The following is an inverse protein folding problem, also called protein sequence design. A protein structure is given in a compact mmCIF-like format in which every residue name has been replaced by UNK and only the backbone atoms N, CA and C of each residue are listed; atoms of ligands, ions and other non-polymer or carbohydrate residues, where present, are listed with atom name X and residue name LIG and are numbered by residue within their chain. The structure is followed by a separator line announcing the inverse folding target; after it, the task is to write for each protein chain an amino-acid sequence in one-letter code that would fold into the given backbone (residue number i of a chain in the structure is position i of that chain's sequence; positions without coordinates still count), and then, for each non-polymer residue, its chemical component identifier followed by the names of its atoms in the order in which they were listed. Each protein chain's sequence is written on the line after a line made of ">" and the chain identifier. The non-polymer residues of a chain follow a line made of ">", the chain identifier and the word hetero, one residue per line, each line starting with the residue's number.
data_IF_948829335677
#
_entry.id   IF_948829335677
#
_cell.length_a   1.000
_cell.length_b   1.000
_cell.length_c   1.000
_cell.angle_alpha   90.00
_cell.angle_beta   90.00
_cell.angle_gamma   90.00
#
_symmetry.space_group_name_H-M   'P 1'
#
loop_
_entity.id
_entity.type
_entity.pdbx_description
1 polymer ?
#
# COMPACT_ATOMS: atom_id res chain seq x y z
N UNK A 1 -0.15 -8.08 12.91
CA UNK A 1 0.74 -8.16 11.37
C UNK A 1 0.83 -6.43 11.52
N UNK A 2 1.71 -5.97 11.70
CA UNK A 2 2.70 -4.41 11.51
C UNK A 2 2.64 -4.29 10.24
N UNK A 3 2.54 -3.32 9.23
CA UNK A 3 2.55 -2.62 7.66
C UNK A 3 1.76 -1.59 7.64
N UNK A 4 2.07 -0.31 6.67
CA UNK A 4 1.36 0.72 6.58
C UNK A 4 0.89 0.14 5.27
N UNK A 5 0.96 -0.47 3.96
CA UNK A 5 0.27 -0.69 2.59
C UNK A 5 -0.86 -1.95 3.18
N UNK A 6 -0.77 -2.81 4.09
CA UNK A 6 -1.76 -3.82 3.69
C UNK A 6 -2.94 -3.16 4.97
N UNK A 7 -3.19 -2.03 5.89
CA UNK A 7 -3.87 -1.48 6.07
C UNK A 7 -4.84 -0.75 5.24
N UNK A 8 -3.98 0.00 4.66
CA UNK A 8 -4.09 1.14 3.46
C UNK A 8 -5.16 0.21 2.17
N UNK A 9 -4.34 -0.39 1.78
CA UNK A 9 -5.09 -1.17 1.14
C UNK A 9 -6.74 -2.10 1.31
N UNK A 10 -6.55 -2.20 2.78
CA UNK A 10 -7.89 -3.04 3.76
C UNK A 10 -8.85 -1.40 3.50
N UNK A 11 -8.08 -0.67 3.77
CA UNK A 11 -9.08 0.74 4.16
C UNK A 11 -9.43 0.96 2.33
N UNK A 12 -8.82 0.93 1.51
CA UNK A 12 -9.33 0.95 0.44
C UNK A 12 -10.51 0.31 -0.03
N UNK A 13 -10.69 -0.96 0.48
CA UNK A 13 -11.99 -1.56 -0.30
C UNK A 13 -13.00 -1.25 0.98
N UNK A 14 -12.61 -0.85 2.04
CA UNK A 14 -13.82 -0.06 2.73
C UNK A 14 -14.37 1.09 2.74
N UNK A 15 -13.83 2.29 1.91
CA UNK A 15 -14.19 3.27 1.34
C UNK A 15 -14.81 3.37 0.15
N UNK A 16 -14.41 1.61 -0.78
CA UNK A 16 -15.69 1.41 -1.82
C UNK A 16 -16.55 1.06 -1.46
N UNK A 17 -16.99 0.59 -0.18
CA UNK A 17 -17.80 0.03 0.17
C UNK A 17 -19.11 0.72 1.35
N UNK A 18 -18.71 2.18 1.12
CA UNK A 18 -19.30 2.54 2.28
C UNK A 18 -18.94 4.28 1.34
N UNK A 19 -20.14 5.16 2.23
CA UNK A 19 -19.87 7.04 2.05
C UNK A 19 -18.95 7.10 3.21
N UNK A 20 -17.98 6.79 3.09
CA UNK A 20 -16.70 7.39 4.04
C UNK A 20 -15.70 8.06 2.59
N UNK A 21 -15.27 8.61 3.57
CA UNK A 21 -14.26 9.68 3.21
C UNK A 21 -12.71 9.37 3.74
N UNK A 22 -11.62 9.32 3.03
CA UNK A 22 -10.20 9.35 4.13
C UNK A 22 -9.63 10.80 3.75
N UNK A 23 -9.33 11.10 5.11
CA UNK A 23 -9.07 12.24 5.70
C UNK A 23 -7.56 12.85 5.79
N UNK A 24 -7.07 11.28 6.75
CA UNK A 24 -5.79 11.78 6.39
C UNK A 24 -4.91 10.02 6.70
N UNK A 25 -3.31 10.28 6.17
CA UNK A 25 -2.79 9.05 6.32
C UNK A 25 -1.39 9.59 7.34
N UNK A 26 -1.06 8.74 8.23
CA UNK A 26 0.25 9.12 8.91
C UNK A 26 1.25 7.49 8.68
N UNK A 27 2.46 7.71 8.33
CA UNK A 27 3.10 6.60 8.00
C UNK A 27 4.20 6.30 9.41
N UNK A 28 3.87 6.19 10.41
CA UNK A 28 5.14 5.91 11.50
C UNK A 28 6.12 5.51 11.22
N UNK A 29 7.60 5.33 11.59
CA UNK A 29 8.48 4.37 11.57
C UNK A 29 8.33 3.39 12.30
N UNK A 30 8.29 2.17 12.59
CA UNK A 30 8.00 1.61 13.33
C UNK A 30 7.81 -0.39 13.35
N UNK A 31 6.77 -1.08 12.69
CA UNK A 31 7.13 -2.83 12.69
C UNK A 31 7.79 -3.05 13.75
N UNK A 32 7.62 -2.73 14.58
CA UNK A 32 8.06 -3.04 15.92
C UNK A 32 9.68 -3.84 16.19
N UNK A 33 10.59 -2.45 15.31
CA UNK A 33 11.98 -2.76 15.36
C UNK A 33 12.33 -3.61 13.84
N UNK A 34 11.10 -3.74 13.42
CA UNK A 34 11.29 -4.00 11.62
C UNK A 34 11.95 -2.80 10.70
N UNK A 35 11.69 -3.34 9.64
CA UNK A 35 12.44 -2.11 8.52
C UNK A 35 11.24 -1.26 7.78
N UNK A 36 10.44 -1.38 8.86
CA UNK A 36 8.80 -0.60 7.34
C UNK A 36 8.53 0.33 8.90
N UNK A 37 6.93 0.53 8.24
CA UNK A 37 6.15 1.10 8.52
C UNK A 37 5.26 0.96 9.63
N UNK A 38 4.50 1.45 10.34
CA UNK A 38 3.10 1.46 10.93
C UNK A 38 2.17 2.20 10.27
N UNK A 39 0.75 2.32 11.07
CA UNK A 39 0.06 3.29 9.72
C UNK A 39 -0.70 3.64 11.04
N UNK A 40 -1.59 4.99 10.75
CA UNK A 40 -2.43 5.80 10.92
C UNK A 40 -3.46 6.10 10.00
N UNK A 41 -4.59 5.94 10.17
CA UNK A 41 -5.41 6.22 9.19
C UNK A 41 -6.98 6.97 9.74
N UNK A 42 -7.40 8.19 9.12
CA UNK A 42 -8.92 9.12 9.39
C UNK A 42 -9.40 8.89 8.76
N UNK A 43 -10.55 8.74 8.73
CA UNK A 43 -11.93 8.51 7.91
C UNK A 43 -12.91 9.38 8.38
N UNK A 44 -14.21 9.89 7.92
CA UNK A 44 -14.80 10.77 7.84
C UNK A 44 -16.35 10.44 7.11
N UNK A 45 -17.02 10.35 8.10
CA UNK A 45 -18.35 10.34 7.26
C UNK A 45 -19.53 10.39 8.26
N UNK A 46 -20.94 11.07 7.29
CA UNK A 46 -22.11 11.86 8.24
C UNK A 46 -22.75 11.01 9.23
N UNK A 47 -22.65 9.34 8.54
CA UNK A 47 -23.37 8.27 9.46
C UNK A 47 -22.18 7.48 10.20
N UNK A 48 -22.36 7.41 11.60
CA UNK A 48 -21.48 6.75 12.42
C UNK A 48 -21.94 5.42 12.41
N UNK A 49 -22.77 4.68 11.56
CA UNK A 49 -23.28 3.11 11.44
C UNK A 49 -22.40 3.17 10.13
N UNK A 50 -22.10 3.56 8.90
CA UNK A 50 -21.41 3.48 7.93
C UNK A 50 -19.79 3.84 8.12
N UNK A 51 -18.91 5.08 8.97
CA UNK A 51 -18.28 4.82 9.98
C UNK A 51 -17.86 3.09 10.14
N UNK A 52 -18.34 2.78 11.00
CA UNK A 52 -18.17 1.39 11.65
C UNK A 52 -18.47 0.06 10.42
N UNK A 53 -19.17 0.60 9.75
CA UNK A 53 -18.88 -0.55 8.90
C UNK A 53 -17.89 -0.53 8.32
N UNK A 54 -17.19 0.99 7.53
CA UNK A 54 -16.01 0.92 6.81
C UNK A 54 -14.85 0.39 7.73
N UNK A 55 -14.37 0.57 9.05
CA UNK A 55 -13.55 -0.17 10.02
C UNK A 55 -13.88 -1.63 9.99
N UNK A 56 -15.35 -1.64 10.00
CA UNK A 56 -15.02 -3.56 9.40
C UNK A 56 -14.77 -4.30 8.80
N UNK A 57 -15.21 -3.64 7.61
CA UNK A 57 -14.77 -3.92 5.89
C UNK A 57 -13.08 -4.03 6.12
N UNK A 58 -12.43 -2.46 7.07
CA UNK A 58 -11.31 -2.78 6.69
C UNK A 58 -10.63 -3.95 7.21
N UNK A 59 -10.65 -4.05 8.39
CA UNK A 59 -10.86 -5.27 9.64
C UNK A 59 -10.92 -6.41 8.95
N UNK A 60 -11.77 -7.04 8.29
CA UNK A 60 -12.10 -8.42 7.46
C UNK A 60 -11.11 -8.54 6.55
N UNK A 61 -10.57 -7.24 6.11
CA UNK A 61 -9.70 -7.74 4.91
C UNK A 61 -8.34 -7.80 5.12
N UNK A 62 -7.61 -7.18 6.62
CA UNK A 62 -6.27 -7.75 6.87
C UNK A 62 -5.80 -9.34 6.67
N UNK A 63 -6.47 -10.09 6.56
CA UNK A 63 -6.08 -11.37 6.44
C UNK A 63 -5.51 -11.49 4.86
N UNK A 64 -6.02 -10.65 3.89
CA UNK A 64 -6.33 -10.60 2.58
C UNK A 64 -4.81 -9.98 1.90
N UNK A 65 -4.89 -8.55 2.59
CA UNK A 65 -3.85 -7.31 1.86
C UNK A 65 -2.57 -8.06 3.09
N UNK A 66 -2.45 -8.68 4.19
CA UNK A 66 -1.24 -9.41 4.20
C UNK A 66 -0.46 -10.31 3.82
N UNK A 67 -1.72 -11.05 2.76
CA UNK A 67 -1.42 -12.57 2.37
C UNK A 67 0.24 -12.56 1.49
N UNK A 68 0.37 -11.30 0.46
CA UNK A 68 1.26 -11.13 -0.14
C UNK A 68 2.61 -10.61 0.84
N UNK A 69 3.05 -10.46 2.24
CA UNK A 69 3.99 -9.74 2.96
C UNK A 69 4.84 -10.98 3.93
N UNK A 70 6.50 -11.06 3.14
CA UNK A 70 6.72 -12.01 3.41
C UNK A 70 8.01 -11.45 4.13
N UNK A 71 7.94 -11.90 5.38
CA UNK A 71 9.16 -12.05 6.41
C UNK A 71 9.94 -13.25 6.57
N UNK A 72 11.16 -12.65 6.93
CA UNK A 72 12.58 -13.06 7.72
C UNK A 72 13.09 -12.29 8.54
N UNK A 73 14.06 -12.64 9.41
CA UNK A 73 15.38 -12.02 10.33
C UNK A 73 15.73 -11.11 9.83
N UNK A 74 15.78 -10.82 8.35
CA UNK A 74 17.15 -10.26 7.82
C UNK A 74 16.41 -9.08 7.11
N UNK A 75 14.70 -9.20 6.70
CA UNK A 75 13.87 -7.89 6.10
C UNK A 75 12.95 -8.53 5.42
N UNK A 76 11.67 -8.18 4.83
CA UNK A 76 10.51 -8.27 4.50
C UNK A 76 10.31 -7.77 2.85
N UNK A 77 9.26 -8.71 2.31
CA UNK A 77 9.12 -8.09 1.06
C UNK A 77 7.39 -7.68 1.42
N UNK A 78 6.93 -7.26 0.36
CA UNK A 78 5.07 -6.88 0.26
C UNK A 78 4.85 -6.47 -1.20
N UNK A 79 4.30 -6.85 -1.25
CA UNK A 79 3.61 -6.43 -2.60
C UNK A 79 1.71 -6.07 -2.59
N UNK A 80 1.04 -5.13 -3.15
CA UNK A 80 0.05 -5.36 -3.25
C UNK A 80 -0.46 -4.66 -4.88
N UNK A 81 -1.73 -5.28 -5.26
CA UNK A 81 -2.64 -5.11 -6.19
C UNK A 81 -4.18 -4.66 -6.06
N UNK A 82 -4.71 -3.51 -6.66
CA UNK A 82 -6.08 -3.47 -7.00
C UNK A 82 -6.18 -3.06 -8.43
N UNK A 83 -7.31 -3.76 -8.87
CA UNK A 83 -7.42 -3.27 -10.44
C UNK A 83 -7.68 -2.12 -10.00
N UNK A 84 -9.14 -1.21 -9.22
CA UNK A 84 -9.47 -0.31 -9.15
C UNK A 84 -8.99 0.49 -7.67
N UNK A 85 -7.69 1.72 -8.28
CA UNK A 85 -7.96 2.25 -6.88
C UNK A 85 -8.42 2.93 -6.46
N UNK A 86 -8.87 3.42 -5.01
CA UNK A 86 -9.82 4.58 -4.51
C UNK A 86 -8.95 5.45 -3.36
N UNK A 87 -9.63 6.04 -2.77
CA UNK A 87 -9.13 7.51 -2.44
C UNK A 87 -8.07 7.29 -1.42
N UNK A 88 -7.93 6.01 -0.58
CA UNK A 88 -7.01 5.75 0.22
C UNK A 88 -5.65 4.89 -0.04
N UNK A 89 -5.68 4.61 -1.86
CA UNK A 89 -4.65 4.26 -1.64
C UNK A 89 -3.81 5.23 -2.74
N UNK A 90 -4.94 6.43 -3.04
CA UNK A 90 -4.40 7.40 -3.47
C UNK A 90 -3.59 8.52 -2.82
N UNK A 91 -4.34 9.01 -1.50
CA UNK A 91 -4.37 10.02 -0.44
C UNK A 91 -2.27 9.21 -0.02
N UNK A 92 -2.29 7.55 -0.05
CA UNK A 92 -1.08 7.34 0.82
C UNK A 92 -0.30 7.49 -0.16
N UNK A 93 -0.16 7.02 -1.44
CA UNK A 93 0.75 6.93 -2.23
C UNK A 93 0.55 7.23 -3.64
N UNK A 94 -0.57 7.89 -4.22
CA UNK A 94 -0.62 8.76 -5.51
C UNK A 94 -1.32 7.90 -6.29
N UNK A 95 -1.86 6.51 -5.73
CA UNK A 95 -2.26 6.28 -6.98
C UNK A 95 -3.91 6.84 -7.35
N UNK A 96 -3.56 6.17 -9.33
CA UNK A 96 -4.72 7.29 -9.94
C UNK A 96 -5.87 6.14 -9.40
N UNK A 97 -6.95 7.34 -8.90
CA UNK A 97 -8.67 6.83 -8.55
C UNK A 97 -9.27 5.86 -10.41
N UNK A 98 -10.08 4.74 -9.55
CA UNK A 98 -10.50 4.40 -10.71
C UNK A 98 -9.32 3.33 -11.35
N UNK A 99 -8.46 3.37 -11.10
CA UNK A 99 -6.93 2.60 -11.95
C UNK A 99 -6.43 1.86 -11.30
N UNK A 100 -5.99 0.79 -12.49
CA UNK A 100 -5.09 -0.01 -11.96
C UNK A 100 -3.89 0.02 -10.78
N UNK A 101 -3.49 0.06 -9.80
CA UNK A 101 -2.28 0.00 -9.03
C UNK A 101 -1.42 -1.18 -8.39
N UNK A 102 -0.28 -1.22 -7.95
CA UNK A 102 0.48 -2.29 -7.66
C UNK A 102 1.96 -1.43 -6.84
N UNK A 103 2.09 -1.87 -5.73
CA UNK A 103 2.98 -1.52 -4.95
C UNK A 103 4.09 -3.02 -4.91
N UNK A 104 5.34 -2.35 -5.14
CA UNK A 104 6.35 -3.64 -5.44
C UNK A 104 7.60 -3.02 -4.03
N UNK A 105 7.75 -3.48 -2.81
CA UNK A 105 8.66 -3.07 -1.78
C UNK A 105 8.97 -4.32 -1.38
N UNK A 106 10.51 -3.60 -0.92
CA UNK A 106 11.47 -5.02 -0.27
C UNK A 106 12.50 -4.17 0.61
N UNK A 107 13.17 -4.94 1.75
CA UNK A 107 13.34 -4.33 2.84
C UNK A 107 14.44 -5.46 3.05
N UNK A 108 16.14 -5.24 3.20
CA UNK A 108 16.54 -3.97 3.17
C UNK A 108 16.33 -3.23 2.00
N UNK A 109 16.79 -2.03 1.42
CA UNK A 109 15.84 -0.93 0.50
C UNK A 109 16.77 -1.25 -0.69
N UNK A 110 17.88 -2.16 -0.89
CA UNK A 110 18.52 -2.58 -2.43
C UNK A 110 17.81 -3.65 -2.67
N UNK A 111 17.31 -4.57 -2.36
CA UNK A 111 16.05 -5.52 -2.63
C UNK A 111 15.18 -4.74 -3.24
N UNK A 112 14.60 -4.04 -2.72
CA UNK A 112 13.31 -2.90 -3.37
C UNK A 112 13.90 -2.43 -4.69
N UNK A 113 15.21 -2.25 -4.87
CA UNK A 113 15.24 -1.24 -5.81
C UNK A 113 15.60 -2.44 -7.45
N UNK A 114 16.28 -3.30 -7.15
CA UNK A 114 16.46 -5.02 -7.66
C UNK A 114 15.08 -5.52 -8.43
N UNK A 115 13.81 -5.39 -7.12
CA UNK A 115 12.66 -5.67 -7.94
C UNK A 115 12.00 -4.87 -8.74
N UNK A 116 12.35 -3.20 -8.06
CA UNK A 116 11.60 -2.29 -9.43
C UNK A 116 12.00 -2.49 -10.83
N UNK A 117 13.56 -2.65 -10.82
CA UNK A 117 13.96 -2.62 -12.35
C UNK A 117 13.70 -3.85 -12.89
N UNK A 118 13.29 -5.09 -12.48
CA UNK A 118 12.55 -6.13 -12.53
C UNK A 118 11.22 -5.93 -13.04
N UNK A 119 10.17 -5.26 -12.38
CA UNK A 119 8.63 -4.88 -12.65
C UNK A 119 8.56 -4.35 -13.84
N UNK A 120 9.53 -3.30 -13.88
CA UNK A 120 9.57 -2.12 -15.00
C UNK A 120 10.22 -2.83 -16.54
N UNK A 121 10.67 -3.76 -16.35
CA UNK A 121 11.03 -4.55 -17.55
C UNK A 121 10.41 -5.68 -18.09
N UNK A 122 9.44 -6.10 -17.14
CA UNK A 122 8.45 -7.09 -17.54
C UNK A 122 7.34 -6.67 -18.29
N UNK A 123 6.36 -5.70 -18.15
CA UNK A 123 5.56 -5.46 -18.45
C UNK A 123 5.99 -3.36 -18.93
N UNK A 124 4.86 -3.30 -20.13
CA UNK A 124 4.92 -1.81 -19.82
C UNK A 124 3.84 -1.20 -18.60
N UNK A 125 4.44 -0.77 -17.79
CA UNK A 125 3.58 -0.20 -16.75
C UNK A 125 4.13 1.55 -16.55
N UNK A 126 3.55 2.30 -15.85
CA UNK A 126 3.09 3.84 -16.08
C UNK A 126 4.50 3.59 -14.26
N UNK A 127 5.11 4.16 -14.24
CA UNK A 127 6.30 4.75 -12.66
C UNK A 127 5.37 5.90 -12.08
N UNK A 128 4.94 5.52 -11.28
CA UNK A 128 4.00 6.61 -10.20
C UNK A 128 5.32 7.32 -9.41
N UNK A 129 6.37 6.63 -8.96
CA UNK A 129 7.40 6.64 -8.36
C UNK A 129 7.99 5.95 -7.81
N UNK A 130 9.04 6.30 -7.19
CA UNK A 130 9.73 5.19 -6.09
C UNK A 130 10.22 6.29 -4.72
N UNK A 131 9.90 5.06 -3.54
CA UNK A 131 10.20 5.72 -2.15
C UNK A 131 11.74 4.77 -2.11
N UNK A 132 11.73 5.78 -0.94
CA UNK A 132 13.53 4.90 -0.74
C UNK A 132 13.86 5.70 0.67
N UNK A 133 14.80 4.94 1.77
CA UNK A 133 15.21 5.44 2.84
C UNK A 133 15.40 7.09 2.77
N UNK A 134 15.97 7.77 2.32
CA UNK A 134 16.26 9.56 2.19
C UNK A 134 14.69 10.47 1.67
N UNK A 135 14.05 9.24 0.94
CA UNK A 135 12.86 9.96 0.03
C UNK A 135 11.66 9.10 0.11
N UNK A 136 10.56 9.97 0.64
CA UNK A 136 9.54 9.33 0.63
C UNK A 136 9.06 8.10 1.84
N UNK A 137 9.94 7.93 2.23
CA UNK A 137 9.50 7.14 3.55
C UNK A 137 10.06 8.12 4.74
N UNK A 138 9.24 7.37 6.12
CA UNK A 138 9.82 7.85 7.54
C UNK A 138 10.85 7.29 7.52
N UNK A 139 12.05 7.15 6.96
CA UNK A 139 13.63 6.83 6.81
C UNK A 139 13.14 5.38 7.42
N UNK A 140 12.76 4.66 6.51
CA UNK A 140 12.40 2.84 6.64
C UNK A 140 13.56 2.48 5.97
N UNK A 141 13.83 1.08 6.10
CA UNK A 141 15.23 0.67 5.06
C UNK A 141 14.11 -0.27 4.02
N UNK A 142 13.28 0.07 3.39
CA UNK A 142 12.51 0.05 2.15
C UNK A 142 12.97 0.64 1.02
N UNK A 143 12.65 0.09 -0.62
CA UNK A 143 12.67 0.66 -1.10
C UNK A 143 11.28 -0.07 -2.12
N UNK A 144 10.77 1.28 -2.55
CA UNK A 144 9.23 0.98 -2.80
C UNK A 144 8.75 1.32 -4.27
N UNK A 145 8.54 0.53 -5.12
CA UNK A 145 7.87 1.17 -6.10
C UNK A 145 6.42 1.18 -6.30
N UNK A 146 6.57 2.36 -6.87
CA UNK A 146 4.88 2.24 -6.60
C UNK A 146 4.23 2.66 -8.71
N UNK A 147 3.28 1.74 -9.10
CA UNK A 147 2.83 1.96 -10.16
C UNK A 147 1.72 1.40 -11.32
N UNK A 148 0.91 2.11 -11.83
CA UNK A 148 -0.30 2.25 -12.20
C UNK A 148 -0.06 1.69 -14.11
N UNK A 149 -1.05 1.50 -14.86
CA UNK A 149 -1.15 1.18 -15.93
C UNK A 149 -2.20 0.20 -16.30
N UNK A 150 -2.55 -0.23 -17.38
CA UNK A 150 -3.20 -2.25 -17.83
C UNK A 150 -3.25 -2.34 -16.37
N UNK A 151 -4.53 -3.15 -15.98
CA UNK A 151 -4.51 -3.53 -15.07
C UNK A 151 -3.92 -5.55 -15.39
N UNK A 152 -3.48 -6.20 -16.25
CA UNK A 152 -2.83 -6.88 -16.40
C UNK A 152 -1.18 -6.66 -16.22
N UNK A 153 -0.86 -5.98 -16.84
CA UNK A 153 0.63 -5.51 -17.20
C UNK A 153 1.10 -5.03 -15.60
N UNK A 154 0.05 -4.27 -15.10
CA UNK A 154 0.63 -3.81 -13.48
C UNK A 154 0.14 -5.45 -12.59
N UNK A 155 -0.31 -6.32 -12.53
CA UNK A 155 -0.18 -7.51 -12.13
C UNK A 155 0.91 -8.55 -12.52
N UNK A 156 1.31 -8.23 -13.33
CA UNK A 156 2.73 -9.17 -14.24
C UNK A 156 3.70 -8.48 -13.87
N UNK A 157 3.74 -6.73 -13.85
CA UNK A 157 5.35 -6.51 -13.52
C UNK A 157 5.58 -6.81 -11.81
#
# INVERSE_FOLDING_TARGET
>A
RSGAGPQIMAMDEAVKATNTEVLDIELPRDTKGGAGHGSLIIIGGSDPSDVRQAIGVALDNLSRTFGDVYNSPAGHLELQFTASASSAANVAFGAPIGKAYGLICGAPSGIGVVMADTAIKTAGVEVLGFASPGNGTSFSNEGILHISGDSGAVRQA
#
